data_IF_760230914335
#
_entry.id   IF_760230914335
#
_cell.length_a   1.000
_cell.length_b   1.000
_cell.length_c   1.000
_cell.angle_alpha   90.00
_cell.angle_beta   90.00
_cell.angle_gamma   90.00
#
_symmetry.space_group_name_H-M   'P 1'
#
loop_
_entity.id
_entity.type
_entity.pdbx_description
1 polymer ?
#
# COMPACT_ATOMS: atom_id res chain seq x y z
N UNK A 1 5.21 -28.92 -81.40
CA UNK A 1 5.88 -29.34 -80.39
C UNK A 1 6.98 -28.55 -80.18
N UNK A 2 7.69 -27.80 -80.90
CA UNK A 2 8.67 -26.08 -80.73
C UNK A 2 8.27 -25.23 -79.67
N UNK A 3 6.53 -25.03 -79.98
CA UNK A 3 5.91 -23.71 -79.35
C UNK A 3 5.94 -24.21 -77.82
N UNK A 4 5.64 -25.25 -77.30
CA UNK A 4 5.64 -25.93 -75.65
C UNK A 4 7.10 -25.49 -75.51
N UNK A 5 8.24 -26.06 -75.92
CA UNK A 5 9.06 -25.91 -75.65
C UNK A 5 10.00 -24.33 -74.94
N UNK A 6 9.41 -23.77 -76.06
CA UNK A 6 10.00 -22.13 -75.50
C UNK A 6 9.01 -21.39 -74.44
N UNK A 7 8.14 -21.75 -74.28
CA UNK A 7 7.20 -21.47 -73.08
C UNK A 7 7.34 -21.74 -71.50
N UNK A 8 8.22 -22.73 -71.60
CA UNK A 8 9.07 -23.67 -70.43
C UNK A 8 10.18 -23.38 -70.14
N UNK A 9 10.69 -22.14 -70.95
CA UNK A 9 11.94 -21.34 -70.54
C UNK A 9 11.93 -20.27 -69.85
N UNK A 10 10.75 -19.04 -69.69
CA UNK A 10 10.30 -18.01 -69.51
C UNK A 10 9.86 -18.32 -67.86
N UNK A 11 9.56 -19.61 -67.67
CA UNK A 11 8.32 -19.61 -66.09
C UNK A 11 9.93 -19.77 -65.24
N UNK A 12 10.77 -20.68 -65.83
CA UNK A 12 11.96 -20.99 -65.30
C UNK A 12 12.91 -19.98 -64.47
N UNK A 13 12.65 -18.60 -65.48
CA UNK A 13 13.33 -17.26 -64.76
C UNK A 13 12.55 -16.53 -63.44
N UNK A 14 11.35 -16.78 -64.00
CA UNK A 14 10.75 -16.08 -62.85
C UNK A 14 11.07 -16.12 -61.46
N UNK A 15 11.34 -17.29 -60.87
CA UNK A 15 11.13 -17.85 -59.77
C UNK A 15 12.51 -17.81 -59.06
N UNK A 16 13.24 -17.53 -59.62
CA UNK A 16 15.14 -17.04 -59.44
C UNK A 16 15.13 -15.83 -58.37
N UNK A 17 13.92 -14.44 -58.57
CA UNK A 17 13.96 -13.36 -58.23
C UNK A 17 13.05 -13.35 -56.36
N UNK A 18 12.31 -14.48 -56.22
CA UNK A 18 11.27 -14.52 -54.98
C UNK A 18 12.25 -15.10 -53.57
N UNK A 19 13.64 -15.46 -54.00
CA UNK A 19 14.55 -15.93 -53.00
C UNK A 19 14.99 -15.31 -52.03
N UNK A 20 15.76 -14.34 -52.29
CA UNK A 20 16.32 -13.08 -51.96
C UNK A 20 15.46 -11.83 -51.36
N UNK A 21 13.89 -11.99 -51.89
CA UNK A 21 13.36 -10.81 -51.06
C UNK A 21 13.18 -11.67 -49.52
N UNK A 22 12.92 -12.76 -49.24
CA UNK A 22 12.50 -13.24 -47.80
C UNK A 22 13.46 -13.32 -47.15
N UNK A 23 14.70 -12.53 -47.18
CA UNK A 23 15.89 -12.36 -46.08
C UNK A 23 15.85 -10.91 -45.43
N UNK A 24 15.45 -10.00 -46.01
CA UNK A 24 15.13 -8.62 -45.80
C UNK A 24 14.45 -8.29 -44.81
N UNK A 25 13.54 -9.24 -43.98
CA UNK A 25 12.23 -9.18 -43.20
C UNK A 25 12.70 -9.61 -41.72
N UNK A 26 13.61 -10.02 -40.77
CA UNK A 26 14.08 -10.10 -39.72
C UNK A 26 15.34 -9.39 -39.17
N UNK A 27 14.70 -8.02 -38.94
CA UNK A 27 16.04 -7.45 -38.51
C UNK A 27 15.60 -7.57 -36.97
N UNK A 28 16.27 -8.57 -36.72
CA UNK A 28 16.53 -8.63 -35.07
C UNK A 28 17.03 -8.18 -34.08
N UNK A 29 16.58 -7.44 -32.97
CA UNK A 29 17.02 -6.73 -31.92
C UNK A 29 18.25 -6.83 -31.71
N UNK A 30 19.04 -5.62 -31.49
CA UNK A 30 20.66 -5.26 -31.54
C UNK A 30 20.92 -5.56 -29.31
N UNK A 31 21.71 -6.20 -29.30
CA UNK A 31 22.72 -6.18 -27.85
C UNK A 31 22.47 -4.50 -27.70
N UNK A 32 22.82 -4.03 -28.44
CA UNK A 32 23.02 -2.33 -28.14
C UNK A 32 21.60 -2.09 -27.49
N UNK A 33 20.79 -2.09 -28.37
CA UNK A 33 18.76 -1.73 -27.98
C UNK A 33 18.69 -2.11 -26.37
N UNK A 34 19.18 -3.74 -26.12
CA UNK A 34 18.32 -4.18 -25.12
C UNK A 34 19.73 -3.58 -24.02
N UNK A 35 20.82 -3.56 -24.13
CA UNK A 35 21.68 -2.91 -23.21
C UNK A 35 21.47 -1.31 -22.93
N UNK A 36 21.17 -0.21 -23.96
CA UNK A 36 20.75 0.70 -23.84
C UNK A 36 19.35 1.13 -22.69
N UNK A 37 18.52 -0.32 -22.64
CA UNK A 37 17.75 -0.32 -21.99
C UNK A 37 17.87 -0.58 -20.37
N UNK A 38 18.75 -1.65 -20.20
CA UNK A 38 19.12 -1.98 -18.82
C UNK A 38 19.73 -1.20 -18.04
N UNK A 39 20.52 -0.20 -18.78
CA UNK A 39 21.31 0.84 -18.08
C UNK A 39 20.13 1.98 -17.86
N UNK A 40 19.23 2.47 -18.39
CA UNK A 40 18.22 3.56 -18.40
C UNK A 40 17.90 2.86 -17.08
N UNK A 41 17.11 1.58 -16.80
CA UNK A 41 16.60 0.97 -15.97
C UNK A 41 17.36 0.65 -14.61
N UNK A 42 18.50 0.79 -14.90
CA UNK A 42 19.47 0.74 -13.43
C UNK A 42 19.63 1.98 -12.75
N UNK A 43 19.78 3.07 -13.99
CA UNK A 43 19.92 4.40 -13.23
C UNK A 43 18.83 5.10 -12.46
N UNK A 44 17.49 4.39 -13.06
CA UNK A 44 16.11 4.87 -12.34
C UNK A 44 15.82 4.00 -11.00
N UNK A 45 16.61 2.67 -10.89
CA UNK A 45 16.21 1.32 -9.54
C UNK A 45 17.61 2.05 -8.99
N UNK A 46 18.43 2.75 -8.88
CA UNK A 46 19.56 3.34 -8.05
C UNK A 46 18.94 4.50 -7.47
N UNK A 47 18.26 5.35 -7.85
CA UNK A 47 17.52 6.28 -7.43
C UNK A 47 16.40 6.04 -6.77
N UNK A 48 15.57 5.37 -7.15
CA UNK A 48 14.21 4.67 -6.33
C UNK A 48 13.93 4.07 -5.35
N UNK A 49 15.16 3.07 -5.55
CA UNK A 49 15.16 2.17 -4.23
C UNK A 49 15.22 3.13 -2.68
N UNK A 50 16.21 3.32 -2.40
CA UNK A 50 16.45 4.23 -1.34
C UNK A 50 14.96 5.48 -0.94
N UNK A 51 14.50 5.78 -1.97
CA UNK A 51 13.26 6.35 -2.09
C UNK A 51 12.31 6.11 -1.09
N UNK A 52 11.94 4.66 -1.59
CA UNK A 52 10.51 3.98 -1.73
C UNK A 52 10.65 3.28 -0.20
N UNK A 53 12.09 3.03 0.49
CA UNK A 53 12.09 2.82 1.56
C UNK A 53 11.26 3.54 3.08
N UNK A 54 11.58 4.76 2.62
CA UNK A 54 10.89 5.99 4.14
C UNK A 54 9.20 5.94 3.70
N UNK A 55 8.95 5.99 2.20
CA UNK A 55 7.06 5.80 2.08
C UNK A 55 6.63 4.11 2.75
N UNK A 56 7.71 3.72 2.47
CA UNK A 56 6.62 2.74 3.30
C UNK A 56 6.47 2.39 4.54
N UNK A 57 7.87 3.12 5.64
CA UNK A 57 7.67 3.41 6.64
C UNK A 57 6.80 4.12 7.38
N UNK A 58 6.18 5.23 6.32
CA UNK A 58 5.64 6.25 6.76
C UNK A 58 4.39 5.57 6.72
N UNK A 59 3.58 4.78 5.50
CA UNK A 59 2.67 4.02 5.53
C UNK A 59 2.34 2.95 6.75
N UNK A 60 3.19 2.37 7.15
CA UNK A 60 3.09 1.23 8.50
C UNK A 60 3.19 2.18 9.38
N UNK A 61 3.71 3.56 9.52
CA UNK A 61 2.92 3.90 10.66
C UNK A 61 1.76 4.19 10.81
N UNK A 62 1.48 4.95 9.46
CA UNK A 62 0.30 5.23 9.46
C UNK A 62 -1.05 4.29 9.74
N UNK A 63 -0.60 2.97 9.20
CA UNK A 63 -1.52 1.42 9.53
C UNK A 63 -1.45 1.10 11.05
N UNK A 64 -0.28 1.05 12.34
CA UNK A 64 -0.56 1.25 12.80
C UNK A 64 -1.66 1.93 14.04
N UNK A 65 -1.16 3.34 13.40
CA UNK A 65 -2.01 4.46 14.38
C UNK A 65 -3.28 4.21 13.56
N UNK A 66 -4.18 3.76 12.48
CA UNK A 66 -5.35 3.27 12.62
C UNK A 66 -6.08 2.10 13.23
N UNK A 67 -5.13 0.99 13.39
CA UNK A 67 -5.35 0.22 14.53
C UNK A 67 -5.47 1.25 15.96
N UNK A 68 -5.10 1.84 16.25
CA UNK A 68 -4.99 2.40 17.73
C UNK A 68 -6.12 3.26 17.40
N UNK A 69 -6.48 3.94 16.36
CA UNK A 69 -7.81 4.69 16.51
C UNK A 69 -9.36 3.54 16.45
N UNK A 70 -9.04 2.36 16.17
CA UNK A 70 -9.87 1.29 15.76
C UNK A 70 -9.89 0.77 17.23
N UNK A 71 -9.21 0.41 17.75
CA UNK A 71 -8.84 0.50 19.41
C UNK A 71 -9.85 1.56 20.38
N UNK A 72 -9.77 2.59 20.25
CA UNK A 72 -10.44 3.37 20.93
C UNK A 72 -11.98 3.53 20.12
N UNK A 73 -12.15 3.46 19.03
CA UNK A 73 -13.83 3.03 18.87
C UNK A 73 -14.25 1.87 19.94
N UNK A 74 -13.57 1.08 19.67
CA UNK A 74 -14.22 -0.40 20.43
C UNK A 74 -13.92 -0.59 21.74
N UNK A 75 -12.78 0.43 22.00
CA UNK A 75 -13.18 0.43 23.91
C UNK A 75 -14.05 2.02 23.92
N UNK A 76 -14.70 2.66 23.55
CA UNK A 76 -15.47 3.78 23.20
C UNK A 76 -17.06 2.82 23.91
N UNK A 77 -16.92 1.64 22.87
CA UNK A 77 -18.54 0.79 22.44
C UNK A 77 -19.00 0.06 23.94
N UNK A 78 -17.34 -0.32 24.06
CA UNK A 78 -17.45 -1.07 25.29
C UNK A 78 -17.70 -0.72 26.26
N UNK A 79 -17.50 0.60 26.27
CA UNK A 79 -17.28 1.61 27.83
C UNK A 79 -19.29 2.10 27.77
N UNK A 80 -19.55 2.26 26.83
CA UNK A 80 -21.14 2.84 26.40
C UNK A 80 -22.06 1.40 27.03
N UNK A 81 -21.64 0.49 26.09
CA UNK A 81 -22.47 -0.73 26.20
C UNK A 81 -22.41 -1.45 27.72
N UNK A 82 -21.35 -2.17 27.90
CA UNK A 82 -21.36 -2.64 29.20
C UNK A 82 -20.55 -1.69 30.66
N UNK A 83 -20.34 -0.73 30.67
CA UNK A 83 -19.60 0.18 31.70
C UNK A 83 -20.56 1.36 31.83
N UNK A 84 -21.59 1.49 31.14
CA UNK A 84 -22.54 2.28 31.27
C UNK A 84 -22.58 3.88 31.20
N UNK A 85 -21.43 3.88 29.97
CA UNK A 85 -20.79 5.25 30.03
C UNK A 85 -19.89 6.02 30.82
N UNK A 86 -19.11 5.03 31.92
CA UNK A 86 -18.01 6.05 32.41
C UNK A 86 -16.88 5.44 31.73
N UNK A 87 -16.58 6.67 31.71
CA UNK A 87 -15.32 6.82 30.87
C UNK A 87 -14.24 7.35 31.75
N UNK A 88 -14.64 7.39 33.62
CA UNK A 88 -13.44 8.57 33.91
C UNK A 88 -12.11 7.47 34.31
N UNK A 89 -11.51 8.15 34.31
CA UNK A 89 -9.85 7.05 34.70
C UNK A 89 -10.37 5.67 33.74
N UNK A 90 -11.24 5.37 33.36
CA UNK A 90 -11.13 3.96 32.28
C UNK A 90 -10.36 3.54 31.64
N UNK A 91 -9.66 2.29 31.92
CA UNK A 91 -8.51 1.80 31.03
C UNK A 91 -9.01 0.73 30.66
N UNK A 92 -9.22 0.46 29.56
CA UNK A 92 -9.71 -0.84 28.55
C UNK A 92 -8.45 -1.31 28.05
N UNK A 93 -7.96 -2.70 28.62
CA UNK A 93 -6.74 -2.89 27.29
C UNK A 93 -7.20 -3.95 26.22
N UNK A 94 -6.70 -4.26 25.44
CA UNK A 94 -7.02 -4.63 23.90
C UNK A 94 -7.42 -6.42 24.31
N UNK A 95 -6.72 -7.08 25.69
CA UNK A 95 -7.68 -8.60 25.49
C UNK A 95 -8.93 -8.29 26.40
N UNK A 96 -9.31 -7.23 27.02
CA UNK A 96 -10.67 -7.14 27.29
C UNK A 96 -11.60 -7.18 26.04
N UNK A 97 -11.04 -6.26 25.02
CA UNK A 97 -11.76 -5.85 23.77
C UNK A 97 -12.32 -7.56 22.98
N UNK A 98 -10.90 -8.08 23.04
CA UNK A 98 -11.06 -9.34 22.31
C UNK A 98 -11.40 -10.34 22.62
N UNK A 99 -11.82 -10.75 23.95
CA UNK A 99 -12.93 -11.70 24.98
C UNK A 99 -13.74 -11.07 24.60
N UNK A 100 -14.14 -10.10 24.52
CA UNK A 100 -15.66 -9.53 24.45
C UNK A 100 -16.10 -9.36 23.31
N UNK A 101 -15.22 -9.42 22.71
CA UNK A 101 -15.74 -9.59 20.92
C UNK A 101 -15.85 -8.32 20.16
N UNK A 102 -15.50 -7.03 20.88
CA UNK A 102 -15.32 -5.58 20.38
C UNK A 102 -14.15 -5.61 19.68
N UNK A 103 -13.21 -6.15 19.29
CA UNK A 103 -11.73 -6.36 18.44
C UNK A 103 -11.99 -7.85 18.33
N UNK A 104 -11.06 -8.10 16.99
CA UNK A 104 -10.57 -9.11 16.10
C UNK A 104 -9.10 -9.68 17.16
N UNK A 105 -8.85 -11.24 17.31
CA UNK A 105 -8.03 -11.82 17.82
C UNK A 105 -6.54 -11.53 17.42
N UNK A 106 -6.54 -11.49 16.14
CA UNK A 106 -5.54 -11.58 15.27
C UNK A 106 -5.10 -9.93 14.30
N UNK A 107 -5.28 -8.85 16.00
CA UNK A 107 -5.25 -7.42 15.51
C UNK A 107 -3.54 -7.40 15.18
N UNK A 108 -3.13 -7.05 14.02
CA UNK A 108 -1.92 -6.58 13.57
C UNK A 108 -1.60 -5.14 13.61
N UNK A 109 -0.70 -4.92 13.64
CA UNK A 109 0.32 -3.30 13.97
C UNK A 109 0.82 -3.19 12.09
N UNK A 110 0.74 -2.07 11.60
CA UNK A 110 1.28 -1.89 9.84
C UNK A 110 2.42 -2.46 9.71
N UNK A 111 3.38 -3.61 10.56
CA UNK A 111 4.76 -3.55 10.15
C UNK A 111 4.39 -5.40 10.03
N UNK A 112 3.06 -5.52 10.36
CA UNK A 112 2.65 -7.32 9.78
C UNK A 112 2.87 -7.93 11.47
N UNK A 113 3.23 -7.29 12.56
CA UNK A 113 2.95 -8.26 13.54
C UNK A 113 2.08 -8.01 14.23
N UNK A 114 1.94 -9.15 15.14
CA UNK A 114 0.56 -9.58 15.91
C UNK A 114 1.02 -8.41 17.49
N UNK A 115 -0.46 -7.71 18.00
CA UNK A 115 -0.31 -6.52 18.73
C UNK A 115 -0.20 -7.51 20.19
N UNK A 116 0.47 -6.64 21.06
CA UNK A 116 0.74 -7.90 22.76
C UNK A 116 -0.86 -7.40 23.11
N UNK A 117 -1.72 -8.45 23.37
CA UNK A 117 -3.72 -7.83 23.98
C UNK A 117 -2.77 -7.31 25.18
N UNK A 118 -2.62 -8.15 25.87
CA UNK A 118 -1.98 -7.55 27.30
C UNK A 118 -1.00 -6.24 27.96
N UNK A 119 -0.61 -5.86 26.84
CA UNK A 119 0.45 -4.29 26.85
C UNK A 119 -0.31 -3.74 26.51
N UNK A 120 -1.33 -3.86 25.59
CA UNK A 120 -1.82 -2.75 24.66
C UNK A 120 -3.24 -2.42 25.55
N UNK A 121 -3.40 -0.50 25.19
CA UNK A 121 -4.53 -0.63 26.01
C UNK A 121 -4.94 1.17 25.81
N UNK A 122 -5.90 1.45 26.09
CA UNK A 122 -6.69 3.10 25.69
C UNK A 122 -6.94 3.21 27.11
N UNK A 123 -6.90 4.68 27.47
CA UNK A 123 -7.16 4.90 28.53
C UNK A 123 -7.69 6.59 28.44
N UNK A 124 -8.46 6.41 29.47
CA UNK A 124 -9.16 7.99 29.65
C UNK A 124 -8.79 8.40 30.71
N UNK A 125 -8.89 10.02 31.15
CA UNK A 125 -8.51 11.06 31.71
C UNK A 125 -9.56 11.15 33.21
N UNK A 126 -9.98 11.86 33.99
CA UNK A 126 -10.38 12.03 35.03
C UNK A 126 -12.23 12.42 34.67
N UNK A 127 -12.29 13.47 33.45
CA UNK A 127 -12.92 14.08 32.92
C UNK A 127 -13.61 13.29 31.48
N UNK A 128 -13.19 11.85 31.47
CA UNK A 128 -14.00 10.89 30.79
C UNK A 128 -13.30 11.41 28.90
N UNK A 129 -12.31 12.20 28.69
CA UNK A 129 -11.89 12.62 27.62
C UNK A 129 -10.57 11.13 27.67
N UNK A 130 -10.03 11.05 26.07
CA UNK A 130 -9.21 9.99 25.61
C UNK A 130 -7.92 10.82 26.14
N UNK A 131 -7.20 10.38 26.96
CA UNK A 131 -5.22 10.36 27.03
C UNK A 131 -4.37 9.82 26.56
N UNK A 132 -4.47 8.36 26.41
CA UNK A 132 -3.61 7.69 24.85
C UNK A 132 -4.28 6.73 24.83
N UNK A 133 -3.44 5.84 23.57
CA UNK A 133 -3.88 4.76 22.74
C UNK A 133 -2.13 3.70 23.25
N UNK A 134 -1.97 2.53 23.95
CA UNK A 134 -0.91 2.42 24.00
C UNK A 134 -1.02 1.23 23.19
N UNK A 135 0.00 0.94 22.60
CA UNK A 135 -0.05 -0.30 21.15
C UNK A 135 1.89 -1.19 21.11
N UNK A 136 1.48 -1.86 21.69
CA UNK A 136 2.53 -2.37 21.98
C UNK A 136 2.69 -3.68 20.94
N UNK A 137 4.13 -4.05 20.48
CA UNK A 137 4.02 -5.29 19.82
C UNK A 137 5.84 -5.66 19.39
N UNK A 138 6.02 -6.67 19.00
CA UNK A 138 7.89 -6.62 18.59
C UNK A 138 8.62 -5.44 18.13
N UNK A 139 7.60 -5.27 17.44
CA UNK A 139 8.39 -3.86 16.27
C UNK A 139 7.98 -2.46 16.84
N UNK A 140 6.67 -2.42 17.80
CA UNK A 140 6.34 -0.79 17.38
C UNK A 140 6.44 -0.85 19.56
N UNK A 141 6.90 -0.08 20.02
CA UNK A 141 6.32 0.47 21.21
C UNK A 141 5.77 1.93 21.58
N UNK A 142 5.02 2.47 20.96
CA UNK A 142 3.93 3.61 20.77
C UNK A 142 2.79 3.97 21.41
N UNK A 143 3.24 5.47 21.79
CA UNK A 143 1.51 5.99 22.58
C UNK A 143 1.07 7.00 21.69
N UNK A 144 -0.02 7.33 21.39
CA UNK A 144 -1.01 8.15 20.86
C UNK A 144 -1.50 8.34 21.73
N UNK A 145 -1.56 9.88 20.87
CA UNK A 145 -2.19 10.88 22.01
C UNK A 145 -4.07 11.30 21.47
N UNK A 146 -4.60 11.83 22.30
CA UNK A 146 -5.92 12.10 21.59
C UNK A 146 -5.33 13.19 20.27
N UNK A 147 -4.53 14.12 20.23
CA UNK A 147 -4.15 14.63 19.20
C UNK A 147 -4.22 13.91 18.36
N UNK A 148 -2.88 13.02 18.68
CA UNK A 148 -2.75 11.95 17.04
C UNK A 148 -4.28 11.09 16.81
N UNK A 149 -5.13 10.58 17.65
CA UNK A 149 -6.79 10.04 17.13
C UNK A 149 -7.27 10.61 16.28
N UNK A 150 -7.63 11.81 16.58
CA UNK A 150 -8.45 12.93 16.62
C UNK A 150 -8.23 13.91 15.23
N UNK A 151 -6.87 14.10 14.79
CA UNK A 151 -6.24 14.85 13.58
C UNK A 151 -7.45 14.23 12.80
N UNK A 152 -8.40 15.09 11.90
CA UNK A 152 -8.93 14.29 10.82
C UNK A 152 -8.14 14.13 9.94
N UNK A 153 -8.20 12.92 9.14
CA UNK A 153 -7.39 12.04 7.99
C UNK A 153 -7.03 13.22 6.92
N UNK A 154 -6.50 14.59 7.20
CA UNK A 154 -5.83 14.84 6.26
C UNK A 154 -4.40 13.76 5.45
N UNK A 155 -5.46 13.07 4.39
CA UNK A 155 -4.47 12.72 3.21
C UNK A 155 -3.68 13.53 2.43
N UNK A 156 -2.03 13.09 2.83
CA UNK A 156 -1.57 14.32 1.35
C UNK A 156 -2.41 14.26 0.29
N UNK A 157 -3.05 15.78 -0.19
CA UNK A 157 -3.68 15.93 -1.32
C UNK A 157 -5.24 16.66 -1.32
N UNK A 158 -5.86 16.90 -0.03
CA UNK A 158 -6.99 17.26 0.21
C UNK A 158 -6.97 18.95 0.56
N UNK A 159 -6.51 20.07 -0.43
CA UNK A 159 -6.99 21.55 0.22
C UNK A 159 -8.24 21.58 0.87
N UNK A 160 -8.12 22.18 1.57
CA UNK A 160 -9.58 22.97 2.17
C UNK A 160 -9.73 23.51 1.66
N UNK A 161 -11.50 23.54 1.05
CA UNK A 161 -12.35 24.18 0.14
C UNK A 161 -12.78 25.06 1.52
N UNK A 162 -12.91 26.64 1.28
CA UNK A 162 -12.71 27.60 1.87
C UNK A 162 -14.67 27.27 1.84
N UNK A 163 -14.76 27.36 2.73
CA UNK A 163 -16.81 27.56 2.45
C UNK A 163 -17.08 28.80 1.74
N UNK A 164 -17.98 28.79 0.20
CA UNK A 164 -18.46 29.57 -0.59
C UNK A 164 -19.29 30.74 0.46
N UNK A 165 -18.81 32.34 0.75
CA UNK A 165 -20.09 32.92 1.21
C UNK A 165 -21.58 32.82 0.44
N UNK A 166 -22.70 32.16 0.77
CA UNK A 166 -23.86 31.79 0.21
C UNK A 166 -24.48 33.41 -0.08
N UNK A 167 -24.95 33.96 -0.77
CA UNK A 167 -25.43 35.06 -1.60
C UNK A 167 -26.70 35.60 -0.89
#
# INVERSE_FOLDING_TARGET
MFVEVMKQGEVLAADRRKADVRRAREAGFTLLELLAVVVILGIIAAIAIPLIGGIIDSAKKDATRGVAISMYEAARLYIVSEKGGDFKNAVVTLEELQNKGYMQKDTRDGYGEPIEAENSKVEFDKDGNLSQVVIKSPKVDEKYTAEQIFSRQQTPGQQTQEPQPNP
#
